data_IF_764366975251
#
_entry.id   IF_764366975251
#
_cell.length_a   1.000
_cell.length_b   1.000
_cell.length_c   1.000
_cell.angle_alpha   90.00
_cell.angle_beta   90.00
_cell.angle_gamma   90.00
#
_symmetry.space_group_name_H-M   'P 1'
#
loop_
_entity.id
_entity.type
_entity.pdbx_description
1 polymer ?
#
# COMPACT_ATOMS: atom_id res chain seq x y z
N UNK A 1 3.42 -9.35 1.04
CA UNK A 1 3.17 -9.82 -0.37
C UNK A 1 3.92 -10.55 -1.10
N UNK A 2 3.37 -11.48 -1.91
CA UNK A 2 4.77 -12.66 -2.33
C UNK A 2 5.67 -11.41 -3.69
N UNK A 3 6.82 -11.56 -3.09
CA UNK A 3 7.32 -11.39 -4.53
C UNK A 3 7.26 -12.24 -5.82
N UNK A 4 7.45 -11.64 -7.17
CA UNK A 4 7.18 -11.91 -8.18
C UNK A 4 8.36 -13.78 -8.56
N UNK A 5 8.06 -14.71 -9.22
CA UNK A 5 8.91 -15.82 -9.10
C UNK A 5 10.11 -15.63 -10.08
N UNK A 6 10.23 -14.49 -11.02
CA UNK A 6 10.55 -14.11 -12.21
C UNK A 6 11.91 -13.24 -11.90
N UNK A 7 13.25 -13.52 -12.43
CA UNK A 7 14.10 -12.67 -12.85
C UNK A 7 14.80 -12.01 -13.87
N UNK A 8 14.31 -12.01 -14.86
CA UNK A 8 14.56 -11.79 -15.84
C UNK A 8 16.00 -11.12 -16.14
N UNK A 9 16.52 -10.03 -15.15
CA UNK A 9 17.43 -9.31 -15.98
C UNK A 9 18.35 -9.53 -14.85
N UNK A 10 18.37 -10.47 -13.49
CA UNK A 10 19.44 -11.03 -12.60
C UNK A 10 19.77 -10.01 -11.96
N UNK A 11 18.82 -8.73 -11.59
CA UNK A 11 18.98 -7.67 -10.72
C UNK A 11 18.28 -7.74 -9.02
N UNK A 12 18.13 -9.32 -8.65
CA UNK A 12 18.31 -9.73 -7.64
C UNK A 12 19.19 -9.68 -6.69
N UNK A 13 19.77 -8.27 -5.43
CA UNK A 13 20.98 -8.17 -5.18
C UNK A 13 20.47 -8.90 -3.28
N UNK A 14 21.57 -8.96 -2.56
CA UNK A 14 21.54 -8.74 -1.24
C UNK A 14 22.55 -7.63 -0.80
N UNK A 15 22.09 -6.83 0.63
CA UNK A 15 22.49 -6.28 1.13
C UNK A 15 22.69 -6.29 2.32
N UNK A 16 24.21 -6.38 3.17
CA UNK A 16 24.25 -6.48 4.14
C UNK A 16 24.03 -5.23 4.87
N UNK A 17 23.28 -5.01 6.43
CA UNK A 17 23.54 -3.56 6.67
C UNK A 17 23.04 -3.98 8.64
N UNK A 18 23.93 -3.92 9.05
CA UNK A 18 24.00 -4.50 10.57
C UNK A 18 23.91 -5.75 11.00
N UNK A 19 24.72 -6.87 10.44
CA UNK A 19 24.36 -8.06 10.32
C UNK A 19 23.34 -8.63 9.88
N UNK A 20 21.98 -8.04 9.15
CA UNK A 20 21.21 -8.11 8.62
C UNK A 20 20.93 -8.33 7.19
N UNK A 21 20.64 -9.28 6.71
CA UNK A 21 20.46 -9.63 5.29
C UNK A 21 19.18 -8.96 4.58
N UNK A 22 19.29 -8.11 3.81
CA UNK A 22 18.43 -7.46 2.83
C UNK A 22 18.48 -7.73 1.65
N UNK A 23 17.00 -8.13 0.48
CA UNK A 23 16.99 -8.35 -0.55
C UNK A 23 16.46 -6.97 -1.46
N UNK A 24 16.96 -6.45 -2.28
CA UNK A 24 16.66 -5.68 -3.43
C UNK A 24 16.86 -5.76 -4.29
N UNK A 25 16.24 -5.23 -5.83
CA UNK A 25 16.08 -5.15 -6.67
C UNK A 25 16.84 -4.07 -7.56
N UNK A 26 18.20 -4.52 -8.13
CA UNK A 26 19.13 -3.22 -8.46
C UNK A 26 18.98 -2.57 -9.90
N UNK A 27 18.70 -1.60 -9.66
CA UNK A 27 18.29 -1.22 -11.30
C UNK A 27 19.54 -1.15 -12.11
N UNK A 28 20.76 -0.79 -11.64
CA UNK A 28 21.89 -0.63 -12.05
C UNK A 28 22.50 -2.34 -12.71
N UNK A 29 21.88 -2.88 -11.63
CA UNK A 29 22.42 -4.68 -12.37
C UNK A 29 21.29 -4.61 -13.54
N UNK A 30 19.97 -4.56 -13.75
CA UNK A 30 18.82 -4.56 -14.66
C UNK A 30 19.59 -3.84 -15.92
N UNK A 31 20.36 -3.02 -15.45
CA UNK A 31 20.24 -2.15 -17.32
C UNK A 31 21.73 -2.40 -17.54
N UNK A 32 22.79 -3.23 -16.88
CA UNK A 32 23.74 -4.15 -17.40
C UNK A 32 23.45 -5.06 -18.02
N UNK A 33 22.07 -5.87 -17.75
CA UNK A 33 21.78 -6.93 -18.04
C UNK A 33 20.40 -6.94 -18.83
N UNK A 34 20.32 -5.64 -19.84
CA UNK A 34 19.22 -5.61 -21.16
C UNK A 34 19.01 -4.50 -20.97
N UNK A 35 18.13 -3.90 -19.70
CA UNK A 35 17.82 -2.64 -19.67
C UNK A 35 18.52 -1.26 -19.89
N UNK A 36 19.32 -1.46 -21.00
CA UNK A 36 20.51 -0.20 -21.40
C UNK A 36 19.68 1.26 -20.84
N UNK A 37 20.52 2.01 -20.66
CA UNK A 37 20.18 3.14 -20.47
C UNK A 37 19.08 3.62 -19.51
N UNK A 38 18.25 2.98 -18.78
CA UNK A 38 17.38 3.29 -17.71
C UNK A 38 17.61 4.15 -16.94
N UNK A 39 19.30 4.38 -16.88
CA UNK A 39 19.17 5.21 -15.58
C UNK A 39 19.54 6.92 -16.18
N UNK A 40 18.91 6.86 -16.92
CA UNK A 40 18.13 8.29 -17.74
C UNK A 40 16.97 8.79 -17.52
N UNK A 41 16.08 7.62 -17.36
CA UNK A 41 14.89 7.96 -17.13
C UNK A 41 14.22 8.92 -15.89
N UNK A 42 13.00 9.29 -16.00
CA UNK A 42 12.33 10.39 -14.87
C UNK A 42 12.58 9.30 -13.07
N UNK A 43 12.71 9.92 -12.18
CA UNK A 43 12.47 8.80 -10.98
C UNK A 43 11.69 8.29 -10.65
N UNK A 44 10.24 9.08 -10.89
CA UNK A 44 9.03 8.22 -10.91
C UNK A 44 8.41 6.79 -11.82
N UNK A 45 9.49 7.12 -12.84
CA UNK A 45 9.33 5.85 -14.10
C UNK A 45 10.49 4.64 -13.50
N UNK A 46 11.46 5.08 -12.88
CA UNK A 46 12.42 4.26 -12.22
C UNK A 46 11.82 3.28 -11.01
N UNK A 47 10.99 4.01 -10.32
CA UNK A 47 10.18 3.50 -8.95
C UNK A 47 8.86 2.54 -9.64
N UNK A 48 8.80 2.55 -10.68
CA UNK A 48 7.79 2.00 -11.52
C UNK A 48 8.19 0.72 -11.88
N UNK A 49 9.50 0.87 -12.57
CA UNK A 49 10.30 -0.34 -12.86
C UNK A 49 10.59 -1.26 -11.83
N UNK A 50 10.98 -0.25 -11.12
CA UNK A 50 11.78 -1.39 -9.80
C UNK A 50 10.54 -2.66 -9.26
N UNK A 51 8.70 -1.62 -9.39
CA UNK A 51 8.13 -2.07 -8.89
C UNK A 51 7.74 -3.37 -9.75
N UNK A 52 7.81 -3.74 -11.06
CA UNK A 52 7.62 -4.48 -12.01
C UNK A 52 8.85 -5.44 -11.45
N UNK A 53 10.12 -5.22 -11.75
CA UNK A 53 11.45 -6.07 -11.78
C UNK A 53 10.76 -6.97 -10.40
N UNK A 54 10.36 -5.95 -9.54
CA UNK A 54 9.57 -7.08 -8.15
C UNK A 54 9.03 -7.89 -8.02
N UNK A 55 8.11 -7.79 -9.22
CA UNK A 55 6.67 -8.50 -9.34
C UNK A 55 6.62 -9.58 -10.42
N UNK A 56 7.61 -9.10 -11.15
CA UNK A 56 7.89 -10.18 -12.44
C UNK A 56 7.42 -11.76 -11.98
N UNK A 57 6.12 -12.22 -12.90
CA UNK A 57 5.40 -13.39 -12.67
C UNK A 57 5.07 -14.30 -14.11
N UNK A 58 5.33 -13.71 -14.66
CA UNK A 58 4.73 -13.87 -16.04
C UNK A 58 3.23 -13.93 -16.61
N UNK A 59 2.74 -13.35 -15.42
CA UNK A 59 1.35 -13.42 -15.69
C UNK A 59 0.55 -12.12 -15.48
N UNK A 60 0.80 -11.44 -14.36
CA UNK A 60 0.45 -10.29 -13.82
C UNK A 60 0.94 -9.20 -14.31
N UNK A 61 2.52 -9.82 -14.50
CA UNK A 61 3.81 -8.52 -14.43
C UNK A 61 4.50 -9.41 -15.64
N UNK A 62 4.51 -8.58 -16.68
CA UNK A 62 5.59 -9.56 -17.62
C UNK A 62 6.67 -8.87 -18.02
N UNK A 63 7.26 -9.41 -19.35
CA UNK A 63 8.89 -8.96 -19.25
C UNK A 63 8.38 -7.77 -20.23
N UNK A 64 7.38 -7.86 -21.49
CA UNK A 64 6.76 -6.85 -21.91
C UNK A 64 6.51 -5.38 -21.75
N UNK A 65 5.39 -5.30 -20.16
CA UNK A 65 5.46 -4.39 -19.24
C UNK A 65 7.01 -3.97 -18.95
N UNK A 66 8.21 -4.42 -18.33
CA UNK A 66 9.18 -3.89 -18.04
C UNK A 66 9.85 -3.09 -19.67
N UNK A 67 9.89 -3.70 -20.17
CA UNK A 67 10.46 -3.36 -21.82
C UNK A 67 9.63 -1.87 -22.42
N UNK A 68 8.04 -1.96 -21.88
CA UNK A 68 7.52 -0.50 -22.40
C UNK A 68 8.24 0.61 -21.11
N UNK A 69 8.79 0.69 -20.14
CA UNK A 69 9.14 1.35 -19.18
C UNK A 69 10.01 2.07 -19.92
N UNK A 70 11.36 0.60 -20.54
CA UNK A 70 12.43 1.32 -20.98
C UNK A 70 12.31 2.07 -22.70
N UNK A 71 11.52 1.30 -23.54
CA UNK A 71 11.09 2.02 -24.43
C UNK A 71 10.68 3.56 -24.37
N UNK A 72 10.31 3.43 -23.47
CA UNK A 72 9.51 5.18 -23.38
C UNK A 72 10.84 6.02 -23.34
N UNK A 73 12.16 5.87 -23.12
CA UNK A 73 12.87 6.57 -23.35
C UNK A 73 13.15 7.32 -24.36
N UNK A 74 12.75 6.40 -25.77
CA UNK A 74 13.15 6.48 -27.36
C UNK A 74 11.79 7.06 -27.86
N UNK A 75 10.43 6.95 -26.74
CA UNK A 75 8.67 7.57 -27.62
C UNK A 75 8.48 8.29 -26.94
N UNK A 76 8.79 8.46 -25.64
CA UNK A 76 8.18 9.81 -24.59
C UNK A 76 6.57 9.34 -24.73
N UNK A 77 6.06 8.28 -24.75
CA UNK A 77 4.96 7.67 -24.76
C UNK A 77 4.98 6.07 -24.70
N UNK A 78 3.83 5.67 -23.85
CA UNK A 78 3.09 4.73 -24.31
C UNK A 78 1.70 4.16 -24.24
N UNK A 79 1.00 2.83 -24.50
CA UNK A 79 -0.06 2.79 -24.71
C UNK A 79 -0.13 1.64 -23.74
N UNK A 80 1.10 0.60 -23.67
CA UNK A 80 1.30 -0.39 -22.72
C UNK A 80 0.73 -0.04 -21.38
N UNK A 81 -0.52 -1.23 -20.86
CA UNK A 81 -0.66 -0.99 -19.08
C UNK A 81 0.22 -1.71 -18.32
N UNK A 82 0.71 -1.36 -17.48
CA UNK A 82 1.55 -2.10 -16.89
C UNK A 82 0.69 -2.32 -14.87
N UNK A 83 0.93 -3.27 -14.78
CA UNK A 83 0.78 -3.53 -13.30
C UNK A 83 1.62 -2.40 -12.38
N UNK A 84 0.76 -2.15 -11.19
CA UNK A 84 1.27 -1.61 -9.99
C UNK A 84 0.90 -2.42 -8.76
N UNK A 85 1.78 -3.04 -8.24
CA UNK A 85 1.34 -3.31 -6.29
C UNK A 85 2.11 -2.41 -5.47
N UNK A 86 1.76 -1.10 -4.69
CA UNK A 86 1.94 -0.77 -3.92
C UNK A 86 2.33 -0.99 -2.49
N UNK A 87 3.49 -0.23 -1.75
CA UNK A 87 3.75 -1.29 -0.73
C UNK A 87 2.42 -0.75 0.45
N UNK A 88 1.89 0.14 0.80
CA UNK A 88 0.82 0.76 1.45
C UNK A 88 -0.21 1.32 0.34
N UNK A 89 -1.31 1.25 1.61
CA UNK A 89 -2.42 2.15 0.40
C UNK A 89 -3.28 2.94 1.50
N UNK A 90 -3.24 4.24 1.60
CA UNK A 90 -3.80 4.98 2.44
C UNK A 90 -5.43 5.40 2.17
N UNK A 91 -6.15 5.22 2.87
CA UNK A 91 -7.82 5.31 2.91
C UNK A 91 -8.09 6.62 3.62
N UNK A 92 -8.79 7.15 3.51
CA UNK A 92 -9.60 8.19 4.19
C UNK A 92 -11.28 7.25 5.03
N UNK A 93 -11.38 7.55 5.54
CA UNK A 93 -12.71 6.80 6.47
C UNK A 93 -14.13 6.99 4.76
N UNK A 94 -14.38 7.73 4.91
CA UNK A 94 -15.20 7.70 3.57
C UNK A 94 -15.17 6.87 2.21
N UNK A 95 -14.09 6.59 1.92
CA UNK A 95 -13.84 6.11 0.89
C UNK A 95 -13.31 4.40 1.48
N UNK A 96 -12.82 4.23 2.72
CA UNK A 96 -12.10 3.27 3.39
C UNK A 96 -13.04 2.39 3.79
N UNK A 97 -14.44 3.12 4.44
CA UNK A 97 -15.51 1.90 4.96
C UNK A 97 -15.98 1.13 3.67
N UNK A 98 -16.20 1.96 2.10
CA UNK A 98 -16.98 0.86 1.25
C UNK A 98 -15.92 -0.33 0.65
N UNK A 99 -14.84 0.01 0.85
CA UNK A 99 -13.54 -1.13 0.52
C UNK A 99 -13.44 -2.16 1.94
N UNK A 100 -13.70 -2.01 2.99
CA UNK A 100 -13.65 -2.80 3.93
C UNK A 100 -15.06 -3.42 4.18
N UNK A 101 -15.79 -3.01 3.58
CA UNK A 101 -17.50 -3.75 3.30
C UNK A 101 -17.43 -4.64 2.40
N UNK A 102 -16.59 -4.45 1.27
CA UNK A 102 -16.58 -5.04 0.14
C UNK A 102 -15.47 -6.61 0.13
N UNK A 103 -14.63 -6.13 1.23
CA UNK A 103 -13.78 -7.29 1.88
C UNK A 103 -14.33 -8.20 2.57
N UNK A 104 -15.21 -7.45 3.30
CA UNK A 104 -16.61 -8.37 4.31
C UNK A 104 -17.52 -9.28 3.88
N UNK A 105 -17.51 -8.14 2.90
CA UNK A 105 -18.68 -9.37 1.85
C UNK A 105 -18.17 -10.50 0.78
N UNK A 106 -16.91 -10.12 0.44
CA UNK A 106 -16.20 -11.31 -0.16
C UNK A 106 -15.83 -12.11 1.06
N UNK A 107 -15.43 -12.44 2.01
CA UNK A 107 -15.76 -13.29 3.25
C UNK A 107 -16.58 -14.11 3.38
N UNK A 108 -17.39 -13.47 3.24
CA UNK A 108 -19.14 -13.85 3.71
C UNK A 108 -19.29 -15.19 2.32
N UNK A 109 -19.06 -14.45 1.34
CA UNK A 109 -19.19 -15.44 -0.19
C UNK A 109 -18.44 -16.54 -0.55
N UNK A 110 -17.12 -16.43 0.80
CA UNK A 110 -15.52 -17.64 0.56
C UNK A 110 -16.51 -18.31 1.58
N UNK A 111 -17.02 -18.09 2.57
CA UNK A 111 -17.73 -19.18 3.76
C UNK A 111 -19.01 -20.01 3.25
N UNK A 112 -19.68 -19.19 2.02
CA UNK A 112 -21.02 -19.74 2.01
C UNK A 112 -20.55 -20.96 0.71
N UNK A 113 -19.18 -20.69 0.37
CA UNK A 113 -18.50 -21.98 -0.80
C UNK A 113 -17.88 -22.94 0.25
N UNK A 114 -17.75 -23.31 1.56
CA UNK A 114 -17.22 -23.93 2.52
C UNK A 114 -15.63 -23.50 2.41
N UNK A 115 -15.07 -22.37 2.23
CA UNK A 115 -13.79 -21.85 1.70
C UNK A 115 -13.27 -21.35 3.17
N UNK A 116 -11.97 -21.25 3.38
CA UNK A 116 -11.85 -20.56 4.77
C UNK A 116 -11.53 -19.12 4.14
N UNK A 117 -12.33 -17.98 5.02
CA UNK A 117 -12.87 -16.79 5.18
C UNK A 117 -12.15 -15.78 5.12
N UNK A 118 -10.43 -16.39 6.16
CA UNK A 118 -9.48 -16.05 6.13
C UNK A 118 -8.26 -15.38 5.36
N UNK A 119 -8.77 -16.11 4.23
CA UNK A 119 -7.71 -15.83 2.92
C UNK A 119 -7.89 -14.69 2.56
N UNK A 120 -9.17 -14.03 2.83
CA UNK A 120 -9.17 -12.32 2.12
C UNK A 120 -8.81 -11.79 2.75
N UNK A 121 -7.97 -10.83 2.82
CA UNK A 121 -7.31 -9.86 3.68
C UNK A 121 -6.53 -8.60 2.53
N UNK A 122 -6.61 -7.67 2.87
CA UNK A 122 -5.82 -6.66 2.18
C UNK A 122 -4.38 -7.28 1.31
N UNK A 123 -3.81 -7.30 0.53
CA UNK A 123 -2.87 -7.45 -0.27
C UNK A 123 -1.73 -6.86 0.43
N UNK A 124 -1.72 -5.47 0.23
CA UNK A 124 -0.97 -4.75 0.87
C UNK A 124 -1.56 -4.32 1.94
N UNK A 125 -0.52 -3.36 2.59
CA UNK A 125 -0.69 -2.90 4.31
C UNK A 125 -1.75 -1.55 4.17
N UNK A 126 -2.85 -1.65 4.88
CA UNK A 126 -3.94 -0.28 4.43
C UNK A 126 -3.60 0.36 5.80
N UNK A 127 -3.50 1.65 5.86
CA UNK A 127 -3.86 2.73 6.73
C UNK A 127 -5.10 3.40 6.06
N UNK A 128 -6.10 3.52 7.14
CA UNK A 128 -7.01 4.31 7.07
C UNK A 128 -6.77 5.12 7.86
N UNK A 129 -7.35 6.61 7.62
CA UNK A 129 -7.27 7.51 8.76
C UNK A 129 -8.36 8.01 8.79
N UNK A 130 -8.84 8.15 10.06
CA UNK A 130 -10.41 8.92 9.84
C UNK A 130 -10.13 10.29 9.76
N UNK A 131 -9.85 11.10 8.82
CA UNK A 131 -9.65 12.09 7.89
C UNK A 131 -10.50 13.60 8.28
N UNK A 132 -11.55 13.38 8.70
CA UNK A 132 -11.79 14.43 8.97
C UNK A 132 -11.65 15.42 10.15
N UNK A 133 -12.05 16.51 10.27
CA UNK A 133 -11.61 16.93 11.92
C UNK A 133 -12.68 16.81 12.31
N UNK A 134 -13.23 16.34 13.30
CA UNK A 134 -14.04 16.75 14.30
C UNK A 134 -14.60 17.92 14.43
N UNK A 135 -15.91 17.47 14.61
CA UNK A 135 -17.08 19.04 14.52
C UNK A 135 -16.82 19.48 15.80
N UNK A 136 -16.67 21.10 15.70
CA UNK A 136 -16.28 21.93 16.54
C UNK A 136 -17.87 22.08 17.61
N UNK A 137 -18.55 21.58 18.24
CA UNK A 137 -19.73 21.90 19.53
C UNK A 137 -19.29 22.50 20.34
N UNK A 138 -18.17 22.24 20.73
CA UNK A 138 -17.54 22.94 22.18
C UNK A 138 -16.41 23.90 21.71
N UNK A 139 -16.12 24.81 22.35
CA UNK A 139 -15.48 26.13 22.23
C UNK A 139 -14.72 27.20 23.20
N UNK A 140 -13.69 27.33 23.19
CA UNK A 140 -13.11 28.41 23.69
C UNK A 140 -13.10 28.14 25.38
N UNK A 141 -12.43 26.84 25.58
CA UNK A 141 -12.45 26.26 26.82
C UNK A 141 -11.03 24.74 26.56
N UNK A 142 -10.46 24.47 27.73
CA UNK A 142 -9.26 23.89 27.98
C UNK A 142 -9.64 21.94 27.58
N UNK A 143 -11.44 22.00 27.79
CA UNK A 143 -12.10 20.58 27.72
C UNK A 143 -12.58 20.49 26.22
N UNK A 144 -12.57 21.41 25.43
CA UNK A 144 -13.53 21.48 24.41
C UNK A 144 -12.92 20.51 23.33
N UNK A 145 -11.71 20.15 23.19
CA UNK A 145 -11.12 19.32 22.51
C UNK A 145 -11.63 17.92 22.51
N UNK A 146 -11.54 17.11 24.11
CA UNK A 146 -11.69 15.81 24.65
C UNK A 146 -13.51 16.06 24.44
N UNK A 147 -14.52 17.02 24.70
CA UNK A 147 -15.99 17.10 24.42
C UNK A 147 -15.96 16.88 22.82
N UNK A 148 -15.38 17.50 22.03
CA UNK A 148 -15.85 17.15 20.80
C UNK A 148 -14.89 15.96 20.23
N UNK A 149 -14.29 15.36 20.51
CA UNK A 149 -14.06 13.77 20.48
C UNK A 149 -15.07 12.76 21.15
N UNK A 150 -15.51 13.19 22.63
CA UNK A 150 -16.72 12.20 22.85
C UNK A 150 -17.87 12.36 21.82
N UNK A 151 -18.12 13.82 21.47
CA UNK A 151 -19.62 13.51 20.68
C UNK A 151 -19.40 13.10 19.33
N UNK A 152 -18.07 13.27 18.97
CA UNK A 152 -18.04 12.31 17.39
C UNK A 152 -17.38 10.63 17.68
N UNK A 153 -17.17 10.25 18.32
CA UNK A 153 -17.60 9.04 19.06
C UNK A 153 -18.97 8.59 19.58
N UNK A 154 -19.83 9.57 20.14
CA UNK A 154 -20.79 9.11 20.21
C UNK A 154 -21.52 9.39 18.57
N UNK A 155 -21.74 10.02 17.95
CA UNK A 155 -22.32 10.10 16.39
C UNK A 155 -22.09 8.91 15.91
N UNK A 156 -21.22 8.92 15.63
CA UNK A 156 -20.31 7.76 14.45
C UNK A 156 -19.75 6.37 15.47
N UNK A 157 -20.89 5.99 16.53
CA UNK A 157 -20.01 4.68 16.74
C UNK A 157 -20.66 3.48 16.34
N UNK A 158 -21.54 3.32 15.58
CA UNK A 158 -21.52 2.26 14.68
C UNK A 158 -20.64 1.99 13.62
N UNK A 159 -20.14 3.36 13.10
CA UNK A 159 -18.92 3.72 11.95
C UNK A 159 -17.38 2.65 12.44
N UNK A 160 -17.47 3.31 13.90
CA UNK A 160 -16.08 3.11 14.53
C UNK A 160 -16.42 1.76 15.13
N UNK A 161 -17.61 1.25 15.31
CA UNK A 161 -17.68 -0.14 16.02
C UNK A 161 -17.47 -1.26 14.79
N UNK A 162 -17.84 -1.06 13.44
CA UNK A 162 -17.24 -1.18 12.29
C UNK A 162 -15.89 -1.41 11.46
N UNK A 163 -15.69 -0.40 12.01
CA UNK A 163 -13.66 -0.24 11.87
C UNK A 163 -12.87 -1.23 12.44
N UNK A 164 -13.49 -0.76 13.91
CA UNK A 164 -12.42 -1.58 15.04
C UNK A 164 -12.55 -2.94 14.99
N UNK A 165 -13.85 -3.58 14.32
CA UNK A 165 -14.02 -4.86 13.97
C UNK A 165 -12.87 -5.30 12.57
N UNK A 166 -13.10 -4.59 11.56
CA UNK A 166 -12.13 -4.67 10.41
C UNK A 166 -10.72 -4.66 10.73
N UNK A 167 -10.29 -4.25 11.64
CA UNK A 167 -8.71 -3.99 11.97
C UNK A 167 -8.63 -5.40 13.00
N UNK A 168 -9.45 -5.77 13.56
CA UNK A 168 -8.95 -7.10 14.41
C UNK A 168 -9.59 -8.58 13.30
N UNK A 169 -10.39 -8.15 12.07
CA UNK A 169 -10.86 -9.45 11.53
C UNK A 169 -9.38 -9.41 10.30
N UNK A 170 -9.18 -8.10 9.62
CA UNK A 170 -8.20 -8.36 8.29
C UNK A 170 -6.41 -8.18 9.14
N UNK A 171 -5.82 -9.01 8.56
CA UNK A 171 -4.28 -8.59 8.36
C UNK A 171 -3.95 -7.35 7.64
N UNK A 172 -2.60 -7.11 7.95
CA UNK A 172 -2.41 -5.83 7.09
C UNK A 172 -3.45 -4.54 7.08
N UNK A 173 -4.21 -4.36 8.07
CA UNK A 173 -4.88 -3.19 8.44
C UNK A 173 -5.30 -2.18 9.37
N UNK A 174 -5.19 -1.46 9.29
CA UNK A 174 -4.95 -0.67 10.47
C UNK A 174 -5.87 0.77 10.75
N UNK A 175 -6.24 1.16 11.46
CA UNK A 175 -7.11 2.34 11.64
C UNK A 175 -6.16 3.38 12.43
N UNK A 176 -6.26 4.43 12.29
CA UNK A 176 -5.91 6.03 12.45
C UNK A 176 -7.09 6.99 13.11
N UNK A 177 -7.48 6.80 14.24
CA UNK A 177 -8.76 7.30 14.96
C UNK A 177 -9.11 9.19 14.87
N UNK A 178 -10.35 9.04 14.81
CA UNK A 178 -10.63 10.64 14.82
C UNK A 178 -10.03 11.38 15.67
N UNK A 179 -9.50 12.88 15.45
CA UNK A 179 -8.98 13.54 16.76
C UNK A 179 -7.16 13.69 16.46
N UNK A 180 -6.55 12.88 15.40
CA UNK A 180 -5.07 12.26 15.55
C UNK A 180 -4.70 13.83 14.76
N UNK A 181 -5.38 14.15 13.59
CA UNK A 181 -4.85 15.16 12.29
C UNK A 181 -5.71 14.89 11.37
N UNK A 182 -5.41 15.69 9.77
CA UNK A 182 -5.93 15.89 8.81
C UNK A 182 -4.72 14.41 8.14
N UNK A 183 -5.59 13.47 7.34
CA UNK A 183 -5.03 12.44 6.75
C UNK A 183 -3.46 12.66 6.41
N UNK A 184 -3.53 13.83 5.24
CA UNK A 184 -1.99 14.07 4.65
C UNK A 184 -1.07 14.31 5.92
N UNK A 185 -1.52 14.91 6.50
CA UNK A 185 -0.56 15.31 7.75
C UNK A 185 0.05 13.90 8.28
N UNK A 186 -0.66 13.33 9.10
CA UNK A 186 -0.99 12.35 9.76
C UNK A 186 0.10 10.99 8.90
N UNK A 187 -0.30 11.39 7.36
CA UNK A 187 0.29 10.56 6.76
C UNK A 187 1.93 11.02 6.51
N UNK A 188 2.17 11.90 6.18
CA UNK A 188 3.48 12.77 6.08
C UNK A 188 4.59 12.13 7.44
N UNK A 189 3.93 12.65 8.70
CA UNK A 189 4.63 13.28 9.52
C UNK A 189 4.94 11.54 10.42
N UNK A 190 4.25 10.32 10.59
CA UNK A 190 4.10 9.28 10.99
C UNK A 190 3.87 8.16 10.24
N UNK A 191 3.56 8.23 9.48
CA UNK A 191 3.03 6.98 8.36
C UNK A 191 3.71 6.24 7.19
N UNK A 192 4.20 7.42 6.95
CA UNK A 192 5.24 7.16 5.42
C UNK A 192 6.27 6.82 6.25
N UNK A 193 7.01 5.83 5.32
CA UNK A 193 8.06 5.63 5.35
C UNK A 193 9.22 5.82 3.99
N UNK A 194 10.58 6.26 3.88
CA UNK A 194 11.05 6.46 2.85
C UNK A 194 11.77 5.00 2.24
N UNK A 195 11.83 4.50 3.15
CA UNK A 195 12.31 2.35 2.59
C UNK A 195 11.30 1.68 3.41
N UNK A 196 10.44 1.20 2.82
CA UNK A 196 10.01 -0.28 3.24
C UNK A 196 10.19 -1.25 2.78
N UNK A 197 10.24 -2.40 3.89
CA UNK A 197 10.65 -3.79 3.80
C UNK A 197 9.74 -4.65 4.44
N UNK A 198 9.75 -5.54 4.01
CA UNK A 198 8.56 -6.99 4.26
C UNK A 198 9.97 -8.13 4.70
N UNK A 199 9.14 -9.07 5.33
CA UNK A 199 9.87 -10.77 5.84
C UNK A 199 9.76 -11.07 4.38
N UNK A 200 11.26 -11.90 3.94
CA UNK A 200 10.98 -12.31 2.56
C UNK A 200 10.46 -14.00 3.18
N UNK A 201 9.99 -14.95 3.17
CA UNK A 201 9.63 -16.00 2.89
C UNK A 201 10.22 -16.78 1.81
N UNK A 202 11.22 -17.84 1.77
CA UNK A 202 11.75 -18.14 0.63
C UNK A 202 10.92 -19.22 -0.41
#
# INVERSE_FOLDING_TARGET
MKLGKKNSYNCLKSLDIDGKNYKYFSLKEAEKNGLNGISKLPKSLLVLLENLLRFEDDLSVTKIQIEAIKNWLKTKKSTTEIAYRPARILLQDYTGIPAIADLAAMREAVKEKNKDPKKINPLSQVDLVIDHSVQVDDFANTTSLKKNVDIEFNRNGERYSFLKWGQQAFDNFRIVPPGTGICHQVNLEYLSKVVWNEKFED
#
